data_IF_799631479400
#
_entry.id   IF_799631479400
#
_cell.length_a   1.000
_cell.length_b   1.000
_cell.length_c   1.000
_cell.angle_alpha   90.00
_cell.angle_beta   90.00
_cell.angle_gamma   90.00
#
_symmetry.space_group_name_H-M   'P 1'
#
loop_
_entity.id
_entity.type
_entity.pdbx_description
1 polymer ?
#
# COMPACT_ATOMS: atom_id res chain seq x y z
N UNK A 1 -6.17 -17.91 -66.32
CA UNK A 1 -6.90 -16.69 -65.89
C UNK A 1 -7.32 -16.43 -64.37
N UNK A 2 -6.45 -15.71 -63.94
CA UNK A 2 -5.83 -14.09 -64.12
C UNK A 2 -5.11 -13.69 -63.03
N UNK A 3 -3.92 -12.87 -63.10
CA UNK A 3 -3.37 -12.43 -61.65
C UNK A 3 -4.08 -11.19 -61.86
N UNK A 4 -4.14 -11.04 -60.62
CA UNK A 4 -3.40 -9.39 -59.84
C UNK A 4 -3.12 -9.43 -58.59
N UNK A 5 -2.39 -7.86 -58.26
CA UNK A 5 -1.76 -8.32 -56.92
C UNK A 5 -1.62 -6.83 -56.55
N UNK A 6 -1.49 -6.76 -54.84
CA UNK A 6 -1.30 -5.14 -54.82
C UNK A 6 -2.42 -4.41 -54.30
N UNK A 7 -3.21 -3.59 -53.47
CA UNK A 7 -2.17 -3.04 -52.30
C UNK A 7 -2.89 -2.60 -51.43
N UNK A 8 -2.00 -2.07 -49.83
CA UNK A 8 -2.71 -1.78 -48.78
C UNK A 8 -3.79 -1.01 -48.66
N UNK A 9 -4.29 -1.61 -47.05
CA UNK A 9 -4.22 -0.66 -45.64
C UNK A 9 -4.52 -1.48 -44.77
N UNK A 10 -3.66 -0.62 -43.36
CA UNK A 10 -3.66 -1.17 -41.95
C UNK A 10 -4.62 -0.81 -40.73
N UNK A 11 -5.62 -0.96 -39.98
CA UNK A 11 -5.57 -0.56 -38.84
C UNK A 11 -5.62 -1.54 -37.40
N UNK A 12 -4.41 -1.86 -36.96
CA UNK A 12 -4.26 -2.05 -35.89
C UNK A 12 -5.03 -2.34 -34.79
N UNK A 13 -5.76 -3.22 -34.01
CA UNK A 13 -6.29 -3.20 -33.00
C UNK A 13 -5.60 -4.84 -31.87
N UNK A 14 -4.23 -4.82 -32.14
CA UNK A 14 -3.90 -5.42 -31.14
C UNK A 14 -4.09 -5.46 -29.69
N UNK A 15 -5.21 -6.05 -29.16
CA UNK A 15 -5.83 -5.95 -27.51
C UNK A 15 -4.64 -6.91 -26.47
N UNK A 16 -3.27 -6.09 -26.30
CA UNK A 16 -2.80 -6.87 -26.02
C UNK A 16 -3.17 -7.16 -23.93
N UNK A 17 -3.55 -8.66 -24.06
CA UNK A 17 -3.59 -8.99 -22.69
C UNK A 17 -2.72 -9.10 -22.04
N UNK A 18 -2.34 -8.02 -21.01
CA UNK A 18 -1.26 -7.57 -20.13
C UNK A 18 -1.47 -8.53 -19.30
N UNK A 19 -0.46 -9.59 -19.24
CA UNK A 19 -0.58 -10.59 -18.56
C UNK A 19 0.13 -10.36 -17.12
N UNK A 20 -1.25 -9.96 -16.12
CA UNK A 20 -0.90 -9.77 -14.35
C UNK A 20 -0.53 -10.87 -13.96
N UNK A 21 1.45 -10.94 -13.73
CA UNK A 21 1.88 -11.57 -12.85
C UNK A 21 1.75 -11.58 -11.44
N UNK A 22 1.87 -12.44 -10.46
CA UNK A 22 1.66 -12.21 -9.62
C UNK A 22 2.10 -11.29 -8.34
N UNK A 23 1.63 -10.07 -8.44
CA UNK A 23 2.06 -8.96 -7.53
C UNK A 23 1.45 -9.00 -5.82
N UNK A 24 1.71 -9.00 -5.07
CA UNK A 24 1.94 -9.41 -3.20
C UNK A 24 2.31 -7.90 -2.90
N UNK A 25 0.57 -7.68 -1.77
CA UNK A 25 0.79 -6.66 -1.30
C UNK A 25 2.20 -5.89 -0.42
N UNK A 26 3.21 -6.71 -0.06
CA UNK A 26 4.39 -6.44 0.29
C UNK A 26 5.48 -7.27 -0.18
N UNK A 27 5.64 -6.81 -1.85
CA UNK A 27 6.68 -7.47 -2.26
C UNK A 27 8.01 -6.86 -1.95
N UNK A 28 7.87 -5.46 -1.77
CA UNK A 28 8.83 -4.68 -1.30
C UNK A 28 8.56 -4.55 0.30
N UNK A 29 9.48 -5.28 1.13
CA UNK A 29 8.97 -5.50 2.91
C UNK A 29 9.00 -4.03 3.23
N UNK A 30 8.08 -3.75 4.60
CA UNK A 30 7.92 -2.68 4.78
C UNK A 30 9.08 -2.36 5.87
N UNK A 31 10.49 -2.40 5.78
CA UNK A 31 11.43 -1.71 6.24
C UNK A 31 11.45 -0.06 6.91
N UNK A 32 10.54 0.05 7.50
CA UNK A 32 9.92 1.52 8.10
C UNK A 32 10.83 2.57 8.96
N UNK A 33 11.71 0.99 9.29
CA UNK A 33 13.27 1.67 10.22
C UNK A 33 14.19 0.56 9.77
N UNK A 34 14.82 1.38 9.79
CA UNK A 34 16.78 0.77 9.87
C UNK A 34 17.38 0.33 8.92
N UNK A 35 18.87 -0.46 8.49
CA UNK A 35 19.53 -0.25 7.77
C UNK A 35 19.07 -0.99 6.20
N UNK A 36 17.90 -1.61 6.22
CA UNK A 36 17.27 -1.73 4.84
C UNK A 36 15.97 -1.25 4.82
N UNK A 37 16.00 -0.10 4.68
CA UNK A 37 14.91 1.15 4.27
C UNK A 37 15.20 1.58 2.74
N UNK A 38 14.26 1.10 1.86
CA UNK A 38 14.25 0.99 0.28
C UNK A 38 15.27 0.57 -0.08
N UNK A 39 15.72 -0.65 0.47
CA UNK A 39 16.38 -1.45 0.01
C UNK A 39 15.16 -2.78 -0.62
N UNK A 40 15.25 -3.03 -1.93
CA UNK A 40 14.48 -3.97 -2.53
C UNK A 40 15.38 -5.71 -2.55
N UNK A 41 14.72 -6.56 -1.95
CA UNK A 41 15.61 -8.27 -1.87
C UNK A 41 16.05 -8.16 -3.11
N UNK A 42 17.65 -8.40 -2.60
CA UNK A 42 18.27 -9.02 -3.44
C UNK A 42 17.48 -10.48 -4.58
N UNK A 43 17.35 -9.62 -5.28
CA UNK A 43 16.30 -11.03 -6.70
C UNK A 43 17.81 -11.53 -7.21
N UNK A 44 17.68 -13.12 -7.52
CA UNK A 44 18.62 -13.71 -7.87
C UNK A 44 19.56 -12.92 -9.08
N UNK A 45 21.06 -12.91 -8.60
CA UNK A 45 21.41 -11.97 -10.63
C UNK A 45 21.85 -13.46 -11.34
N UNK A 46 21.14 -12.67 -12.22
CA UNK A 46 21.28 -13.36 -13.78
C UNK A 46 22.37 -13.98 -14.13
N UNK A 47 22.32 -15.14 -14.16
CA UNK A 47 23.73 -15.83 -14.44
C UNK A 47 24.72 -15.63 -16.09
N UNK A 48 25.09 -14.73 -16.00
CA UNK A 48 25.81 -13.94 -17.14
C UNK A 48 26.87 -14.83 -17.58
N UNK A 49 26.90 -15.73 -18.53
CA UNK A 49 27.65 -16.65 -19.34
C UNK A 49 28.73 -15.91 -19.27
N UNK A 50 30.55 -16.12 -18.73
CA UNK A 50 31.73 -15.04 -19.20
C UNK A 50 32.40 -15.45 -20.54
N UNK A 51 32.66 -14.68 -21.00
CA UNK A 51 33.61 -14.20 -21.84
C UNK A 51 34.60 -13.12 -21.03
N UNK A 52 35.75 -13.60 -20.72
CA UNK A 52 36.85 -13.16 -20.09
C UNK A 52 37.83 -11.82 -20.92
N UNK A 53 37.76 -10.90 -20.99
CA UNK A 53 39.18 -9.96 -20.97
C UNK A 53 39.75 -8.90 -20.41
N UNK A 54 40.81 -9.04 -19.40
CA UNK A 54 41.62 -8.14 -19.42
C UNK A 54 41.12 -6.44 -18.46
N UNK A 55 41.83 -6.84 -17.06
CA UNK A 55 42.14 -5.35 -16.51
C UNK A 55 43.00 -4.14 -17.69
N UNK A 56 43.11 -3.00 -18.05
CA UNK A 56 43.84 -1.83 -17.48
C UNK A 56 43.90 -1.30 -16.46
N UNK A 57 44.65 -0.92 -15.97
CA UNK A 57 44.42 0.38 -14.17
C UNK A 57 45.10 1.53 -15.48
N UNK A 58 44.25 2.45 -14.65
CA UNK A 58 45.49 3.81 -15.15
C UNK A 58 44.54 4.76 -14.04
N UNK A 59 45.48 5.21 -13.76
CA UNK A 59 45.36 6.46 -11.99
C UNK A 59 45.91 7.90 -12.71
N UNK A 60 45.57 8.87 -11.83
CA UNK A 60 45.79 10.43 -11.99
C UNK A 60 45.15 10.73 -13.04
N UNK A 61 45.03 12.35 -12.49
CA UNK A 61 45.50 12.94 -11.66
C UNK A 61 44.66 14.56 -11.75
N UNK A 62 44.81 15.56 -10.29
CA UNK A 62 43.98 16.53 -9.97
C UNK A 62 44.93 17.47 -10.13
N UNK A 63 44.48 19.32 -10.80
CA UNK A 63 45.15 20.41 -10.48
C UNK A 63 44.07 21.42 -10.81
N UNK A 64 44.39 22.78 -11.19
CA UNK A 64 43.40 24.10 -10.84
C UNK A 64 44.13 25.05 -10.81
N UNK A 65 43.90 25.96 -12.07
CA UNK A 65 44.30 27.48 -11.70
C UNK A 65 42.86 27.66 -13.39
N UNK A 66 42.27 29.05 -13.24
CA UNK A 66 42.17 30.55 -12.40
C UNK A 66 43.10 31.29 -13.16
N UNK A 67 42.77 32.28 -14.02
CA UNK A 67 42.83 33.84 -13.94
C UNK A 67 41.82 34.22 -14.71
N UNK A 68 41.96 35.69 -15.22
CA UNK A 68 40.51 36.11 -15.26
C UNK A 68 40.47 37.44 -16.16
N UNK A 69 39.65 38.16 -16.26
CA UNK A 69 39.31 39.77 -16.72
C UNK A 69 38.79 40.05 -17.87
N UNK A 70 38.23 41.68 -18.01
CA UNK A 70 37.56 41.95 -18.78
C UNK A 70 37.58 41.91 -20.64
N UNK A 71 36.61 42.12 -21.44
CA UNK A 71 35.70 43.28 -21.46
C UNK A 71 34.33 43.74 -22.35
N UNK A 72 33.74 44.89 -22.46
CA UNK A 72 32.16 45.47 -23.30
C UNK A 72 32.88 46.04 -24.56
N UNK A 73 31.68 46.30 -25.33
CA UNK A 73 30.04 46.14 -25.25
C UNK A 73 29.77 46.19 -26.81
N UNK A 74 28.76 46.81 -26.66
CA UNK A 74 27.42 46.86 -27.72
C UNK A 74 27.09 46.31 -28.98
N UNK A 75 26.10 45.95 -29.09
CA UNK A 75 25.05 46.38 -30.08
C UNK A 75 23.53 46.65 -30.14
N UNK A 76 22.31 47.25 -30.01
CA UNK A 76 20.95 47.44 -30.26
C UNK A 76 20.75 47.76 -31.75
N UNK A 77 19.48 47.98 -32.06
CA UNK A 77 18.61 49.03 -32.32
C UNK A 77 17.29 48.82 -32.25
N UNK A 78 16.38 49.89 -31.19
CA UNK A 78 15.31 50.20 -31.54
C UNK A 78 14.79 51.20 -32.71
N UNK A 79 13.40 51.39 -32.76
CA UNK A 79 12.44 50.67 -32.57
C UNK A 79 11.31 50.07 -33.29
N UNK A 80 9.77 50.06 -33.27
CA UNK A 80 8.97 49.87 -32.66
C UNK A 80 7.80 48.50 -32.84
N UNK A 81 6.84 48.91 -32.58
CA UNK A 81 5.28 49.76 -32.34
C UNK A 81 4.87 49.52 -31.22
N UNK A 82 3.26 49.82 -30.91
CA UNK A 82 2.07 49.21 -30.25
C UNK A 82 1.53 48.92 -30.54
N UNK A 83 0.67 47.85 -30.05
CA UNK A 83 -0.37 47.93 -30.41
C UNK A 83 -1.73 46.51 -28.87
N UNK A 84 -2.67 47.40 -28.56
CA UNK A 84 -3.01 47.22 -27.40
C UNK A 84 -4.05 45.88 -26.83
N UNK A 85 -3.54 44.83 -26.81
CA UNK A 85 -3.90 43.27 -26.43
C UNK A 85 -3.40 42.87 -24.92
N UNK A 86 -2.22 43.30 -24.35
CA UNK A 86 -1.95 42.17 -23.72
C UNK A 86 -2.14 41.86 -22.17
N UNK A 87 -3.12 42.80 -21.45
CA UNK A 87 -2.87 43.22 -20.14
C UNK A 87 -4.45 42.08 -19.61
N UNK A 88 -4.88 41.62 -20.43
CA UNK A 88 -6.45 40.66 -19.85
C UNK A 88 -6.50 39.39 -19.84
N UNK A 89 -5.28 38.81 -20.39
CA UNK A 89 -4.93 37.35 -20.56
C UNK A 89 -3.80 36.41 -20.09
N UNK A 90 -3.22 37.25 -19.24
CA UNK A 90 -2.01 36.89 -18.06
C UNK A 90 -2.30 35.89 -17.25
N UNK A 91 -3.58 36.23 -16.17
CA UNK A 91 -4.01 35.87 -14.89
C UNK A 91 -5.01 34.39 -15.90
N UNK A 92 -5.85 34.87 -16.65
CA UNK A 92 -6.88 33.48 -17.54
C UNK A 92 -5.29 32.32 -18.33
N UNK A 93 -4.67 32.63 -18.96
CA UNK A 93 -3.56 31.83 -18.94
C UNK A 93 -2.96 31.24 -17.74
N UNK A 94 -2.55 31.84 -16.96
CA UNK A 94 -2.00 31.19 -15.54
C UNK A 94 -3.07 30.13 -14.88
N UNK A 95 -4.12 30.71 -14.57
CA UNK A 95 -5.05 29.69 -14.09
C UNK A 95 -5.57 28.85 -15.56
N UNK A 96 -5.53 28.87 -16.79
CA UNK A 96 -5.29 27.95 -17.62
C UNK A 96 -4.20 26.85 -17.40
N UNK A 97 -3.28 27.64 -17.30
CA UNK A 97 -2.27 26.60 -17.04
C UNK A 97 -2.51 25.77 -16.17
N UNK A 98 -2.29 26.59 -14.94
CA UNK A 98 -2.97 25.79 -13.59
C UNK A 98 -3.24 24.57 -13.86
N UNK A 99 -4.86 24.48 -14.34
CA UNK A 99 -5.69 23.75 -14.66
C UNK A 99 -5.42 22.45 -15.46
N UNK A 100 -4.60 22.89 -16.54
CA UNK A 100 -3.71 22.00 -17.64
C UNK A 100 -2.84 20.99 -16.24
N UNK A 101 -2.45 21.69 -16.03
CA UNK A 101 -1.04 21.29 -14.54
C UNK A 101 -1.76 20.34 -13.75
N UNK A 102 -3.38 20.90 -13.08
CA UNK A 102 -3.48 19.88 -11.90
C UNK A 102 -4.28 18.68 -13.02
N UNK A 103 -5.10 19.08 -14.46
CA UNK A 103 -5.60 17.70 -14.83
C UNK A 103 -4.82 16.63 -15.35
N UNK A 104 -3.28 17.12 -15.69
CA UNK A 104 -2.25 16.30 -16.12
C UNK A 104 -1.80 15.44 -14.99
N UNK A 105 -1.27 16.25 -13.33
CA UNK A 105 -1.00 15.80 -12.22
C UNK A 105 -2.08 14.35 -11.63
N UNK A 106 -3.38 14.98 -11.69
CA UNK A 106 -4.51 14.37 -11.47
C UNK A 106 -4.35 13.33 -12.61
N UNK A 107 -4.21 12.90 -13.61
CA UNK A 107 -3.89 11.91 -14.44
C UNK A 107 -3.07 10.88 -14.24
N UNK A 108 -1.79 11.29 -13.88
CA UNK A 108 -0.66 10.59 -13.63
C UNK A 108 -0.72 9.97 -12.17
N UNK A 109 -1.40 10.85 -11.41
CA UNK A 109 -1.73 10.35 -10.40
C UNK A 109 -2.91 9.15 -10.00
N UNK A 110 -4.27 9.33 -11.05
CA UNK A 110 -5.26 8.26 -10.93
C UNK A 110 -4.36 6.77 -11.75
N UNK A 111 -3.23 7.16 -12.56
CA UNK A 111 -2.59 5.71 -13.71
C UNK A 111 -1.72 5.36 -12.55
N UNK A 112 -0.42 6.33 -11.41
CA UNK A 112 -0.04 5.68 -10.84
C UNK A 112 -0.90 4.78 -9.53
N UNK A 113 -1.81 5.43 -9.53
CA UNK A 113 -3.26 4.61 -8.20
C UNK A 113 -3.17 3.35 -8.99
N UNK A 114 -4.01 3.45 -9.93
CA UNK A 114 -4.34 2.08 -10.57
C UNK A 114 -3.30 0.86 -10.81
N UNK A 115 -2.13 1.49 -11.65
CA UNK A 115 -1.19 -0.07 -11.53
C UNK A 115 -0.53 -0.15 -10.40
N UNK A 116 0.38 0.92 -9.80
CA UNK A 116 1.73 0.73 -8.68
C UNK A 116 1.20 0.64 -7.20
N UNK A 117 -0.31 1.49 -7.00
CA UNK A 117 -0.91 1.32 -5.81
C UNK A 117 -1.97 0.40 -5.55
N UNK A 118 -2.91 0.17 -6.65
CA UNK A 118 -3.77 -1.06 -5.80
C UNK A 118 -3.21 -2.10 -5.73
N UNK A 119 -2.21 -2.87 -7.04
CA UNK A 119 -1.85 -3.58 -6.97
C UNK A 119 -0.74 -4.21 -5.43
N UNK A 120 -0.42 -3.36 -4.55
CA UNK A 120 0.05 -3.68 -3.34
C UNK A 120 -0.57 -2.98 -1.99
N UNK A 121 -1.86 -3.08 -2.68
CA UNK A 121 -2.89 -2.84 -1.56
C UNK A 121 -4.09 -4.18 -1.79
N UNK A 122 -4.25 -5.20 -2.00
CA UNK A 122 -4.39 -6.26 -2.21
C UNK A 122 -3.70 -7.56 -1.78
N UNK A 123 -3.39 -8.91 -1.41
CA UNK A 123 -2.91 -9.65 -0.97
C UNK A 123 -2.38 -10.05 -2.41
N UNK A 124 -3.11 -10.48 -3.05
CA UNK A 124 -3.37 -11.10 -4.76
C UNK A 124 -3.57 -10.27 -5.52
N UNK A 125 -2.80 -9.41 -6.55
CA UNK A 125 -3.33 -8.84 -7.79
C UNK A 125 -3.91 -9.32 -8.73
N UNK A 126 -5.30 -8.75 -8.88
CA UNK A 126 -5.81 -9.30 -10.48
C UNK A 126 -6.94 -9.02 -10.61
N UNK A 127 -7.75 -9.45 -11.59
CA UNK A 127 -9.49 -8.54 -11.90
C UNK A 127 -9.85 -8.05 -10.99
N UNK A 128 -9.85 -9.02 -9.76
CA UNK A 128 -11.29 -8.85 -9.02
C UNK A 128 -10.96 -7.95 -7.59
N UNK A 129 -9.48 -7.14 -8.25
CA UNK A 129 -8.99 -6.64 -7.10
C UNK A 129 -10.09 -5.49 -6.58
N UNK A 130 -10.26 -5.10 -5.36
CA UNK A 130 -11.25 -4.23 -4.83
C UNK A 130 -10.78 -2.52 -4.90
N UNK A 131 -9.31 -2.10 -4.56
CA UNK A 131 -9.00 -1.07 -5.58
C UNK A 131 -9.53 -0.21 -6.43
N UNK A 132 -9.04 -1.37 -7.68
CA UNK A 132 -9.94 -1.47 -8.69
C UNK A 132 -11.24 -1.11 -9.35
N UNK A 133 -11.99 -2.30 -8.32
CA UNK A 133 -13.35 -2.65 -8.94
C UNK A 133 -14.33 -1.91 -8.24
N UNK A 134 -13.63 -1.49 -7.07
CA UNK A 134 -14.77 -0.57 -6.05
C UNK A 134 -14.47 0.80 -5.66
N UNK A 135 -13.14 0.82 -5.17
CA UNK A 135 -12.45 2.01 -4.55
C UNK A 135 -12.10 3.19 -5.92
N UNK A 136 -11.91 2.53 -6.76
CA UNK A 136 -11.75 3.60 -8.19
C UNK A 136 -12.77 4.15 -8.85
N UNK A 137 -13.63 3.64 -9.53
CA UNK A 137 -15.01 4.05 -9.52
C UNK A 137 -15.69 4.91 -7.94
N UNK A 138 -15.70 4.75 -6.81
CA UNK A 138 -16.16 5.59 -5.98
C UNK A 138 -15.26 7.19 -5.79
N UNK A 139 -13.85 6.97 -6.48
CA UNK A 139 -13.16 8.15 -5.92
C UNK A 139 -13.14 8.87 -7.79
N UNK A 140 -13.67 8.15 -8.80
CA UNK A 140 -14.03 9.38 -9.46
C UNK A 140 -15.53 9.99 -9.28
N UNK A 141 -16.41 9.52 -8.27
CA UNK A 141 -17.70 10.55 -8.00
C UNK A 141 -17.50 11.53 -6.49
N UNK A 142 -17.17 10.52 -5.70
CA UNK A 142 -16.61 11.14 -4.63
C UNK A 142 -15.15 12.41 -4.50
N UNK A 143 -15.54 13.64 -4.21
CA UNK A 143 -14.39 14.48 -4.12
C UNK A 143 -13.47 14.03 -3.35
N UNK A 144 -14.16 13.91 -2.22
CA UNK A 144 -13.03 13.63 -0.82
C UNK A 144 -12.54 12.07 -1.00
N UNK A 145 -12.76 11.33 -1.11
CA UNK A 145 -12.15 10.07 -1.87
C UNK A 145 -11.40 10.00 -2.82
N UNK A 146 -11.68 11.04 -3.63
CA UNK A 146 -10.83 11.24 -5.13
C UNK A 146 -9.50 12.01 -4.34
N UNK A 147 -9.59 13.08 -3.23
CA UNK A 147 -8.45 13.62 -2.94
C UNK A 147 -7.60 12.83 -1.94
N UNK A 148 -8.10 12.26 -1.20
CA UNK A 148 -7.34 11.10 -0.73
C UNK A 148 -6.57 10.00 -1.37
N UNK A 149 -7.34 9.48 -2.91
CA UNK A 149 -7.09 8.62 -3.46
C UNK A 149 -5.42 8.95 -4.02
N UNK A 150 -5.83 10.53 -4.80
CA UNK A 150 -4.39 11.17 -5.24
C UNK A 150 -2.89 11.10 -4.64
N UNK A 151 -3.32 12.02 -3.10
CA UNK A 151 -2.75 12.18 -1.93
C UNK A 151 -1.65 10.46 -1.36
N UNK A 152 -2.56 9.87 -1.27
CA UNK A 152 -1.95 8.34 -1.65
C UNK A 152 -0.91 7.58 -2.38
N UNK A 153 -1.49 8.07 -3.93
CA UNK A 153 -0.66 7.81 -5.52
C UNK A 153 0.44 9.05 -4.35
N UNK A 154 0.39 9.77 -4.50
CA UNK A 154 1.72 11.08 -4.23
C UNK A 154 2.33 10.19 -3.00
N UNK A 155 2.57 10.33 -2.21
CA UNK A 155 2.54 9.53 -0.96
C UNK A 155 3.64 8.36 -1.67
N UNK A 156 3.11 7.15 -2.33
CA UNK A 156 3.40 6.03 -2.69
C UNK A 156 4.88 6.48 -3.32
N UNK A 157 4.40 7.81 -4.75
CA UNK A 157 5.45 7.92 -5.63
C UNK A 157 6.64 8.42 -5.01
N UNK A 158 6.52 9.12 -3.88
CA UNK A 158 7.86 10.11 -3.27
C UNK A 158 8.54 9.24 -2.40
N UNK A 159 8.24 7.94 -2.53
CA UNK A 159 9.16 6.51 -1.76
C UNK A 159 9.65 6.11 -2.91
N UNK A 160 8.87 5.93 -4.14
CA UNK A 160 9.40 5.14 -5.28
C UNK A 160 9.96 5.43 -6.59
N UNK A 161 9.97 6.87 -6.48
CA UNK A 161 10.85 8.11 -7.36
C UNK A 161 11.79 8.90 -6.61
N UNK A 162 12.95 8.84 -6.17
CA UNK A 162 13.86 9.51 -5.26
C UNK A 162 13.97 11.22 -5.79
N UNK A 163 13.74 11.39 -7.31
CA UNK A 163 13.83 12.68 -8.21
C UNK A 163 13.29 13.79 -7.59
N UNK A 164 12.02 13.16 -8.10
CA UNK A 164 10.84 14.53 -7.54
C UNK A 164 10.26 14.37 -5.90
N UNK A 165 10.73 13.27 -5.25
CA UNK A 165 10.63 13.25 -3.78
C UNK A 165 10.36 14.30 -3.01
N UNK A 166 10.31 15.50 -3.34
CA UNK A 166 10.42 16.73 -2.45
C UNK A 166 9.09 17.36 -3.06
N UNK A 167 8.93 17.35 -4.26
CA UNK A 167 7.56 18.07 -4.90
C UNK A 167 6.06 16.74 -4.54
N UNK A 168 6.56 15.85 -4.94
CA UNK A 168 5.74 14.77 -4.52
C UNK A 168 5.14 14.28 -3.18
N UNK A 169 5.87 14.83 -2.15
CA UNK A 169 6.07 15.14 -0.46
C UNK A 169 4.73 16.30 -0.38
N UNK A 170 5.08 17.25 -1.25
CA UNK A 170 4.67 18.90 -0.68
C UNK A 170 3.00 18.29 -1.86
N UNK A 171 3.20 17.70 -3.21
CA UNK A 171 1.80 17.06 -3.26
C UNK A 171 1.06 16.37 -2.29
N UNK A 172 1.49 15.69 -1.82
CA UNK A 172 0.59 14.30 -0.85
C UNK A 172 -0.06 15.34 -0.44
N UNK A 173 0.89 16.16 0.94
CA UNK A 173 0.47 17.48 1.88
C UNK A 173 -0.18 18.32 1.54
N UNK A 174 -0.61 18.80 0.27
CA UNK A 174 -1.82 19.66 -0.25
C UNK A 174 -2.97 18.74 -0.47
N UNK A 175 -3.12 18.02 -0.86
CA UNK A 175 -4.02 16.49 -0.99
C UNK A 175 -4.35 16.56 -0.15
N UNK A 176 -4.37 16.15 1.24
CA UNK A 176 -4.21 15.52 2.27
C UNK A 176 -5.05 16.76 3.09
N UNK A 177 -4.60 17.76 3.36
CA UNK A 177 -5.22 18.58 3.89
C UNK A 177 -6.41 19.44 3.24
N UNK A 178 -6.35 19.43 1.79
CA UNK A 178 -7.47 19.44 1.16
C UNK A 178 -8.73 18.03 1.85
N UNK A 179 -7.89 17.35 1.62
CA UNK A 179 -8.95 15.95 1.88
C UNK A 179 -9.76 16.06 3.60
N UNK A 180 -8.64 16.41 4.56
CA UNK A 180 -9.32 16.90 5.74
C UNK A 180 -10.25 17.64 6.44
N UNK A 181 -9.84 18.71 5.35
CA UNK A 181 -11.17 19.86 4.66
C UNK A 181 -12.32 19.33 4.49
N UNK A 182 -12.36 18.65 3.55
CA UNK A 182 -13.78 17.82 2.89
C UNK A 182 -14.51 16.98 3.62
N UNK A 183 -13.46 16.57 4.36
CA UNK A 183 -13.54 15.03 5.14
C UNK A 183 -14.53 15.34 6.62
N UNK A 184 -14.24 16.80 7.40
CA UNK A 184 -14.75 17.02 8.53
C UNK A 184 -16.08 18.09 8.37
N UNK A 185 -15.81 18.56 6.93
CA UNK A 185 -17.70 19.24 6.50
C UNK A 185 -18.51 17.73 6.10
N UNK A 186 -18.30 16.64 5.29
CA UNK A 186 -19.07 15.53 5.50
C UNK A 186 -19.46 15.01 6.93
N UNK A 187 -18.20 14.46 7.43
CA UNK A 187 -18.89 13.75 9.12
C UNK A 187 -19.66 15.28 9.93
N UNK A 188 -19.50 16.71 9.70
CA UNK A 188 -20.46 17.38 10.15
C UNK A 188 -22.01 17.28 9.29
N UNK A 189 -21.92 17.34 8.39
CA UNK A 189 -23.28 16.73 7.31
C UNK A 189 -23.82 15.51 8.04
N UNK A 190 -22.93 14.71 8.16
CA UNK A 190 -23.77 13.33 8.80
C UNK A 190 -24.23 13.13 10.33
N UNK A 191 -23.38 13.99 11.31
CA UNK A 191 -23.62 14.22 12.48
C UNK A 191 -24.87 15.03 12.54
N UNK A 192 -24.99 16.10 11.90
CA UNK A 192 -26.28 16.93 11.66
C UNK A 192 -27.32 15.44 11.15
N UNK A 193 -27.53 15.51 9.87
CA UNK A 193 -28.68 14.65 9.32
C UNK A 193 -28.76 13.04 10.03
N UNK A 194 -27.90 12.87 11.35
CA UNK A 194 -28.53 11.86 12.13
C UNK A 194 -29.37 12.14 13.18
N UNK A 195 -29.56 13.69 13.29
CA UNK A 195 -30.97 14.17 14.17
C UNK A 195 -32.01 13.97 13.68
N UNK A 196 -31.74 14.32 12.20
CA UNK A 196 -33.09 14.92 11.65
C UNK A 196 -33.67 13.63 10.42
N UNK A 197 -33.89 12.46 11.00
CA UNK A 197 -34.02 11.04 10.59
C UNK A 197 -35.06 11.26 9.02
N UNK A 198 -34.99 11.21 7.68
CA UNK A 198 -35.66 10.21 6.74
C UNK A 198 -34.87 9.68 5.56
N UNK A 199 -35.51 9.09 5.14
CA UNK A 199 -35.13 8.55 3.60
C UNK A 199 -33.76 7.68 3.49
N UNK A 200 -34.00 6.31 4.42
CA UNK A 200 -32.82 5.38 4.46
C UNK A 200 -32.20 4.71 3.08
N UNK A 201 -32.68 5.02 1.84
CA UNK A 201 -31.93 4.76 0.54
C UNK A 201 -30.90 5.60 0.19
N UNK A 202 -30.52 7.18 0.27
CA UNK A 202 -29.53 7.49 -0.11
C UNK A 202 -28.39 7.57 1.20
N UNK A 203 -28.66 7.43 2.42
CA UNK A 203 -28.04 7.86 3.58
C UNK A 203 -26.75 7.46 3.64
N UNK A 204 -26.54 5.75 2.88
CA UNK A 204 -24.74 5.10 3.29
C UNK A 204 -24.32 5.18 2.49
N UNK A 205 -24.06 5.93 1.27
CA UNK A 205 -22.69 5.78 0.38
C UNK A 205 -22.36 7.12 0.96
N UNK A 206 -22.75 7.89 1.35
CA UNK A 206 -21.45 9.08 2.39
C UNK A 206 -20.69 8.62 3.57
N UNK A 207 -21.27 8.09 4.22
CA UNK A 207 -20.86 7.14 5.84
C UNK A 207 -19.17 6.00 4.94
N UNK A 208 -19.62 5.13 3.61
CA UNK A 208 -18.74 4.60 2.98
C UNK A 208 -17.74 5.62 2.28
N UNK A 209 -18.12 6.88 2.00
CA UNK A 209 -17.07 7.97 1.00
C UNK A 209 -16.26 8.20 2.68
N UNK A 210 -16.80 8.27 3.56
CA UNK A 210 -15.91 8.92 4.93
C UNK A 210 -15.37 7.82 5.25
N UNK A 211 -15.41 6.60 5.32
CA UNK A 211 -14.10 5.12 5.63
C UNK A 211 -13.32 5.01 4.87
N UNK A 212 -13.73 4.98 3.43
CA UNK A 212 -12.70 4.81 2.36
C UNK A 212 -11.46 5.76 2.70
N UNK A 213 -12.26 7.12 2.58
CA UNK A 213 -11.18 8.51 2.52
C UNK A 213 -10.37 8.30 3.63
N UNK A 214 -10.77 7.71 4.83
CA UNK A 214 -9.56 7.40 6.30
C UNK A 214 -9.00 6.53 6.05
N UNK A 215 -8.81 5.22 5.41
CA UNK A 215 -8.92 4.52 5.04
C UNK A 215 -7.57 4.30 4.09
N UNK A 216 -8.10 5.29 3.24
CA UNK A 216 -6.59 5.84 2.15
C UNK A 216 -5.91 6.87 2.62
N UNK A 217 -6.44 7.59 3.35
CA UNK A 217 -5.39 8.55 4.62
C UNK A 217 -4.65 7.50 5.29
N UNK A 218 -4.92 6.77 6.18
CA UNK A 218 -4.40 5.39 6.37
C UNK A 218 -3.27 5.47 6.10
N UNK A 219 -3.06 4.50 5.05
CA UNK A 219 -2.36 3.93 3.66
C UNK A 219 -1.51 5.39 3.26
N UNK A 220 -1.80 6.41 3.45
CA UNK A 220 -1.05 7.52 2.64
C UNK A 220 0.06 7.79 3.54
N UNK A 221 -0.50 7.64 5.43
CA UNK A 221 0.32 8.04 5.89
C UNK A 221 1.22 6.96 5.93
N UNK A 222 0.93 5.87 6.59
CA UNK A 222 1.96 4.76 6.23
C UNK A 222 2.95 4.43 5.38
N UNK A 223 3.00 5.29 3.95
CA UNK A 223 4.24 5.49 3.03
C UNK A 223 5.20 6.32 3.21
N UNK A 224 4.60 7.42 4.15
CA UNK A 224 5.32 8.73 4.30
C UNK A 224 6.31 8.15 5.74
N UNK A 225 7.85 8.05 5.90
CA UNK A 225 8.78 7.71 6.40
C UNK A 225 8.23 8.68 7.89
N UNK A 226 8.38 7.70 9.26
CA UNK A 226 8.24 8.25 10.43
C UNK A 226 7.24 8.62 10.84
N UNK A 227 6.17 8.90 9.91
CA UNK A 227 4.94 9.05 9.99
C UNK A 227 4.13 8.65 11.02
N UNK A 228 3.40 9.09 12.31
CA UNK A 228 2.45 8.60 12.92
C UNK A 228 0.67 8.94 13.04
N UNK A 229 0.78 9.30 12.09
CA UNK A 229 -0.55 9.99 11.65
C UNK A 229 -1.62 8.95 11.28
N UNK A 230 -1.21 8.32 10.50
CA UNK A 230 -2.23 6.64 10.28
C UNK A 230 -2.78 5.82 11.64
N UNK A 231 -2.38 6.22 12.99
CA UNK A 231 -3.01 5.97 14.12
C UNK A 231 -4.45 7.03 14.18
N UNK A 232 -3.88 8.08 14.01
CA UNK A 232 -5.53 9.10 13.74
C UNK A 232 -6.44 8.55 12.45
N UNK A 233 -5.61 8.15 11.65
CA UNK A 233 -6.84 7.90 10.46
C UNK A 233 -7.33 6.39 10.60
N UNK A 234 -6.84 5.37 11.09
CA UNK A 234 -7.49 4.08 11.73
C UNK A 234 -8.24 4.11 13.01
N UNK A 235 -7.54 5.37 14.00
CA UNK A 235 -9.22 5.99 14.71
C UNK A 235 -10.26 6.10 13.94
N UNK A 236 -10.13 6.97 13.64
CA UNK A 236 -11.49 7.33 12.61
C UNK A 236 -12.15 6.47 11.99
N UNK A 237 -11.36 5.46 10.74
CA UNK A 237 -11.88 4.42 10.02
C UNK A 237 -12.84 3.38 11.48
N UNK A 238 -12.35 2.77 12.26
CA UNK A 238 -13.04 2.45 13.46
C UNK A 238 -14.01 3.48 13.90
N UNK A 239 -13.93 4.30 14.37
CA UNK A 239 -15.55 4.82 14.92
C UNK A 239 -16.45 5.43 13.51
N UNK A 240 -15.94 5.71 12.56
CA UNK A 240 -16.95 5.36 11.73
C UNK A 240 -17.58 4.04 11.33
N UNK A 241 -16.68 3.02 11.37
CA UNK A 241 -17.28 1.40 11.37
C UNK A 241 -18.46 1.74 12.72
N UNK A 242 -18.07 1.80 13.93
CA UNK A 242 -18.76 1.74 15.11
C UNK A 242 -19.88 2.72 14.92
N UNK A 243 -20.15 3.39 13.60
CA UNK A 243 -21.61 3.81 13.48
C UNK A 243 -21.92 3.66 12.48
N UNK A 244 -21.77 2.60 11.68
CA UNK A 244 -21.86 1.73 10.34
C UNK A 244 -23.13 0.92 10.74
N UNK A 245 -24.78 0.98 9.90
CA UNK A 245 -25.18 -0.14 10.62
C UNK A 245 -25.31 -1.38 9.41
N UNK A 246 -25.23 -2.03 9.83
CA UNK A 246 -24.87 -3.41 9.13
C UNK A 246 -26.10 -3.68 8.68
N UNK A 247 -27.16 -3.89 9.15
CA UNK A 247 -28.35 -4.14 8.53
C UNK A 247 -29.07 -3.80 7.02
N UNK A 248 -28.40 -3.02 6.04
CA UNK A 248 -28.58 -2.74 5.24
C UNK A 248 -27.79 -3.93 3.72
N UNK A 249 -28.79 -4.63 3.71
CA UNK A 249 -28.15 -5.66 3.02
C UNK A 249 -27.75 -5.63 1.23
N UNK A 250 -27.92 -4.36 0.67
CA UNK A 250 -27.36 -3.97 -0.50
C UNK A 250 -25.80 -3.98 -0.44
N UNK A 251 -25.50 -3.47 0.77
CA UNK A 251 -23.80 -3.14 0.62
C UNK A 251 -23.10 -4.07 1.74
N UNK A 252 -23.19 -4.85 1.60
CA UNK A 252 -22.63 -6.11 2.14
C UNK A 252 -21.32 -6.84 1.90
N UNK A 253 -21.08 -6.60 0.42
CA UNK A 253 -19.78 -6.98 -0.02
C UNK A 253 -18.73 -5.31 0.25
N UNK A 254 -19.19 -4.04 -0.07
CA UNK A 254 -18.21 -3.10 0.25
C UNK A 254 -18.33 -2.97 2.07
N UNK A 255 -19.43 -3.62 2.42
CA UNK A 255 -18.90 -3.42 4.41
C UNK A 255 -18.00 -5.29 4.76
N UNK A 256 -17.74 -5.56 3.59
CA UNK A 256 -17.35 -6.95 4.25
C UNK A 256 -15.42 -6.59 3.57
N UNK A 257 -15.00 -5.91 2.29
CA UNK A 257 -14.31 -5.42 2.01
C UNK A 257 -13.39 -4.29 3.39
N UNK A 258 -14.55 -3.38 4.05
CA UNK A 258 -14.03 -2.58 5.06
C UNK A 258 -13.81 -3.21 6.07
N UNK A 259 -14.38 -4.36 6.74
CA UNK A 259 -14.14 -5.42 7.81
C UNK A 259 -13.11 -5.84 7.31
N UNK A 260 -12.25 -6.51 6.54
CA UNK A 260 -11.06 -6.70 6.00
C UNK A 260 -10.24 -5.94 6.08
N UNK A 261 -10.06 -4.71 5.15
CA UNK A 261 -9.19 -3.52 5.51
C UNK A 261 -8.80 -3.00 7.02
N UNK A 262 -9.94 -2.98 8.16
CA UNK A 262 -9.66 -2.81 9.36
C UNK A 262 -9.16 -3.58 9.95
N UNK A 263 -9.42 -4.94 9.99
CA UNK A 263 -9.00 -5.86 10.54
C UNK A 263 -7.25 -6.34 10.36
N UNK A 264 -6.87 -6.12 8.78
CA UNK A 264 -5.92 -5.94 8.48
C UNK A 264 -4.75 -4.61 8.88
N UNK A 265 -5.56 -3.67 9.34
CA UNK A 265 -5.16 -2.40 9.57
C UNK A 265 -4.87 -2.32 11.18
N UNK A 266 -5.81 -3.13 12.35
CA UNK A 266 -5.33 -3.48 13.09
C UNK A 266 -4.35 -4.14 13.92
N UNK A 267 -4.41 -5.12 12.86
CA UNK A 267 -3.67 -6.30 13.44
C UNK A 267 -1.84 -5.94 12.80
N UNK A 268 -1.73 -5.25 11.73
CA UNK A 268 -0.71 -4.44 10.75
C UNK A 268 -0.31 -2.87 12.09
N UNK A 269 -0.90 -2.82 12.89
CA UNK A 269 -1.20 -1.93 13.93
C UNK A 269 -1.09 -2.16 15.40
N UNK A 270 -0.44 -2.85 15.27
CA UNK A 270 -0.73 -3.73 16.86
C UNK A 270 1.06 -4.13 16.99
N UNK A 271 1.24 -4.91 15.82
CA UNK A 271 3.01 -5.33 15.89
C UNK A 271 3.61 -4.28 15.82
N UNK A 272 3.33 -2.91 15.11
CA UNK A 272 4.48 -1.96 15.15
C UNK A 272 4.08 -0.54 16.09
N UNK A 273 3.13 -0.77 17.21
CA UNK A 273 2.72 0.05 18.28
C UNK A 273 2.75 -0.83 19.76
N UNK A 274 3.56 0.07 20.27
CA UNK A 274 3.54 -0.58 22.03
C UNK A 274 3.13 0.20 23.32
N UNK A 275 1.64 0.03 22.78
CA UNK A 275 1.01 0.53 24.09
C UNK A 275 -0.20 -0.50 24.44
N UNK A 276 0.32 -0.29 25.38
CA UNK A 276 -0.72 -1.10 26.62
C UNK A 276 -2.39 -0.91 26.19
N UNK A 277 -2.74 -0.12 25.48
CA UNK A 277 -4.30 0.05 25.24
C UNK A 277 -4.35 -0.69 23.93
N UNK A 278 -4.43 -1.95 23.67
CA UNK A 278 -4.69 -3.00 22.13
C UNK A 278 -6.28 -3.19 22.82
N UNK A 279 -7.27 -2.22 22.48
CA UNK A 279 -8.54 -2.35 22.12
C UNK A 279 -9.25 -3.85 21.27
N UNK A 280 -8.80 -4.83 21.85
CA UNK A 280 -9.54 -6.02 21.20
C UNK A 280 -10.97 -5.61 20.62
N UNK A 281 -11.19 -5.96 19.21
CA UNK A 281 -12.58 -5.95 18.80
C UNK A 281 -13.06 -7.35 19.04
N UNK A 282 -14.14 -8.05 18.78
CA UNK A 282 -15.08 -9.65 18.14
C UNK A 282 -14.60 -9.38 16.43
N UNK A 283 -13.77 -10.19 16.10
CA UNK A 283 -13.45 -10.46 15.30
C UNK A 283 -14.97 -10.67 13.66
N UNK A 284 -15.55 -9.25 13.45
CA UNK A 284 -16.80 -9.16 13.20
C UNK A 284 -17.06 -10.06 11.92
N UNK A 285 -15.79 -10.04 10.90
CA UNK A 285 -15.54 -11.21 9.76
C UNK A 285 -16.24 -13.08 10.76
N UNK A 286 -17.01 -13.11 11.05
CA UNK A 286 -17.50 -14.67 11.21
C UNK A 286 -17.37 -15.57 9.97
N UNK A 287 -17.03 -15.01 9.08
CA UNK A 287 -17.19 -15.68 7.46
C UNK A 287 -16.23 -15.01 6.79
N UNK A 288 -14.66 -16.20 6.68
CA UNK A 288 -13.94 -16.13 5.62
C UNK A 288 -14.42 -15.56 4.33
N UNK A 289 -13.86 -14.81 3.63
CA UNK A 289 -14.61 -15.37 2.29
C UNK A 289 -13.75 -16.13 1.78
N UNK A 290 -14.19 -17.19 0.48
CA UNK A 290 -13.20 -18.38 0.02
C UNK A 290 -11.75 -18.07 -0.58
N UNK A 291 -11.69 -16.64 -1.01
CA UNK A 291 -10.82 -16.33 -1.53
C UNK A 291 -9.39 -15.64 -0.73
N UNK A 292 -9.43 -15.58 0.52
CA UNK A 292 -8.69 -15.12 1.61
C UNK A 292 -7.73 -16.20 2.06
N UNK A 293 -6.50 -15.66 2.21
CA UNK A 293 -5.33 -17.00 2.37
C UNK A 293 -4.85 -16.48 3.13
N UNK A 294 -4.91 -15.37 3.76
CA UNK A 294 -4.12 -14.62 4.78
C UNK A 294 -4.87 -14.34 6.06
N UNK A 295 -5.85 -14.39 6.37
CA UNK A 295 -6.65 -14.14 7.36
C UNK A 295 -5.84 -14.88 8.47
N UNK A 296 -6.18 -16.09 8.95
CA UNK A 296 -5.46 -16.48 9.99
C UNK A 296 -4.58 -17.01 10.16
N UNK A 297 -3.53 -16.71 9.23
CA UNK A 297 -2.09 -15.88 9.58
C UNK A 297 -2.02 -14.47 10.33
N UNK A 298 -2.92 -13.52 9.74
CA UNK A 298 -3.14 -11.99 10.39
C UNK A 298 -3.67 -12.32 11.76
N UNK A 299 -4.80 -13.26 11.92
CA UNK A 299 -5.48 -13.20 13.29
C UNK A 299 -4.34 -13.48 13.98
N UNK A 300 -3.75 -14.70 13.88
CA UNK A 300 -2.77 -15.10 14.48
C UNK A 300 -1.69 -13.89 14.79
N UNK A 301 -0.94 -13.70 14.10
CA UNK A 301 -0.08 -11.88 14.62
C UNK A 301 -0.89 -11.28 15.79
N UNK A 302 -1.82 -10.45 15.31
CA UNK A 302 -2.73 -10.33 16.61
C UNK A 302 -2.74 -10.68 17.31
N UNK A 303 -3.21 -12.45 17.92
CA UNK A 303 -3.44 -12.64 18.88
C UNK A 303 -1.81 -13.00 19.98
N UNK A 304 -1.25 -13.56 19.12
CA UNK A 304 0.63 -13.35 19.51
C UNK A 304 1.34 -11.91 19.93
N UNK A 305 0.30 -10.68 19.45
CA UNK A 305 1.10 -9.35 19.88
C UNK A 305 0.01 -9.16 21.55
N UNK A 306 -1.53 -9.65 21.47
CA UNK A 306 -2.26 -9.37 22.75
C UNK A 306 -2.26 -10.43 23.68
N UNK A 307 -1.31 -11.29 23.61
CA UNK A 307 -0.61 -12.15 24.07
C UNK A 307 0.66 -11.77 24.73
N UNK A 308 1.33 -10.92 24.04
CA UNK A 308 2.89 -10.65 24.83
C UNK A 308 2.42 -9.02 25.21
N UNK A 309 1.87 -8.42 24.78
CA UNK A 309 1.00 -7.56 25.65
C UNK A 309 0.68 -7.62 26.92
N UNK A 310 -0.61 -8.70 26.97
CA UNK A 310 -0.76 -8.97 28.62
C UNK A 310 0.18 -9.38 29.60
N UNK A 311 1.27 -10.30 29.06
CA UNK A 311 2.10 -10.64 30.09
C UNK A 311 3.44 -9.41 30.13
N UNK A 312 3.46 -8.74 29.52
CA UNK A 312 4.60 -7.18 29.59
C UNK A 312 3.60 -6.41 30.74
N UNK A 313 2.13 -6.53 30.51
CA UNK A 313 1.21 -5.53 31.63
C UNK A 313 1.35 -6.19 33.01
N UNK A 314 0.82 -7.47 32.82
CA UNK A 314 1.09 -8.86 34.24
C UNK A 314 2.27 -8.76 34.90
N UNK A 315 3.44 -8.39 33.78
CA UNK A 315 5.29 -8.68 34.86
C UNK A 315 5.36 -7.07 35.42
N UNK A 316 4.78 -6.14 34.64
CA UNK A 316 5.57 -4.79 34.97
C UNK A 316 3.94 -4.48 36.48
N UNK A 317 2.96 -5.42 36.56
CA UNK A 317 2.63 -5.25 37.80
C UNK A 317 2.72 -6.63 38.58
N UNK A 318 3.77 -6.69 38.89
CA UNK A 318 4.50 -7.78 39.88
C UNK A 318 4.13 -8.84 39.94
N UNK A 319 3.11 -9.55 38.58
CA UNK A 319 2.28 -10.95 38.62
C UNK A 319 3.36 -11.80 37.98
N UNK A 320 3.92 -12.77 38.67
CA UNK A 320 4.22 -14.54 38.37
C UNK A 320 3.56 -14.84 37.34
N UNK A 321 4.14 -15.16 36.34
CA UNK A 321 3.66 -15.52 35.15
C UNK A 321 3.89 -17.29 34.42
N UNK A 322 3.57 -17.99 34.13
CA UNK A 322 4.07 -19.43 33.60
C UNK A 322 4.44 -18.71 33.07
N UNK A 323 5.86 -20.17 32.27
CA UNK A 323 6.14 -19.96 30.64
C UNK A 323 4.73 -19.66 29.53
N UNK A 324 5.30 -19.71 28.36
CA UNK A 324 4.34 -19.80 27.33
C UNK A 324 4.07 -21.03 26.72
N UNK A 325 3.06 -22.18 26.79
CA UNK A 325 3.54 -23.21 25.97
C UNK A 325 3.65 -22.96 24.32
N UNK A 326 5.03 -23.26 23.82
CA UNK A 326 5.04 -22.22 22.24
C UNK A 326 4.45 -23.87 21.44
N UNK A 327 4.70 -25.24 22.35
CA UNK A 327 3.63 -25.85 21.05
C UNK A 327 2.58 -25.73 20.57
N UNK A 328 1.44 -25.12 21.41
CA UNK A 328 -0.07 -24.47 21.35
C UNK A 328 -0.04 -23.49 19.98
N UNK A 329 1.08 -22.29 20.05
CA UNK A 329 1.22 -21.87 18.99
C UNK A 329 1.72 -22.18 17.87
N UNK A 330 2.83 -23.51 17.51
CA UNK A 330 3.38 -24.21 16.43
C UNK A 330 2.14 -24.60 15.94
N UNK A 331 1.43 -25.96 16.59
CA UNK A 331 0.28 -26.17 15.88
C UNK A 331 -0.65 -25.84 15.38
N UNK A 332 -0.71 -24.59 16.03
CA UNK A 332 -2.29 -23.74 15.69
C UNK A 332 -1.94 -22.54 14.08
N UNK A 333 -0.80 -22.59 14.12
CA UNK A 333 0.09 -21.77 13.01
C UNK A 333 -0.14 -23.43 11.70
N UNK A 334 0.52 -24.35 12.56
CA UNK A 334 0.90 -25.81 11.47
C UNK A 334 -0.50 -26.21 10.83
N UNK A 335 -1.51 -26.00 11.56
CA UNK A 335 -3.00 -26.47 11.18
C UNK A 335 -3.98 -25.34 10.61
N UNK A 336 -3.38 -23.82 10.93
CA UNK A 336 -3.60 -22.73 9.83
C UNK A 336 -3.30 -23.22 8.59
N UNK A 337 -1.62 -23.37 8.32
CA UNK A 337 -1.25 -23.67 6.83
C UNK A 337 -1.59 -24.79 6.20
N UNK A 338 -1.76 -25.98 6.89
CA UNK A 338 -2.38 -27.12 6.24
C UNK A 338 -3.44 -27.13 5.75
N UNK A 339 -4.28 -26.19 6.62
CA UNK A 339 -5.61 -25.80 6.26
C UNK A 339 -6.12 -25.26 5.14
N UNK A 340 -5.00 -23.98 4.88
CA UNK A 340 -4.90 -22.70 3.90
C UNK A 340 -4.38 -23.67 2.66
N UNK A 341 -3.41 -24.75 2.75
CA UNK A 341 -3.21 -25.56 1.39
C UNK A 341 -4.35 -26.70 0.77
N UNK A 342 -4.67 -27.15 1.79
CA UNK A 342 -5.45 -27.74 1.50
C UNK A 342 -6.85 -27.35 0.65
N UNK A 343 -7.00 -25.97 1.24
CA UNK A 343 -8.17 -24.99 0.70
C UNK A 343 -7.66 -24.52 -1.13
N UNK A 344 -6.57 -24.38 -1.33
CA UNK A 344 -5.66 -24.16 -2.00
C UNK A 344 -5.75 -25.51 -3.66
N UNK A 345 -5.71 -26.60 -2.78
CA UNK A 345 -5.48 -28.24 -3.78
C UNK A 345 -7.04 -28.45 -3.86
N UNK A 346 -7.78 -28.16 -3.13
CA UNK A 346 -9.41 -27.70 -3.33
C UNK A 346 -9.87 -27.06 -4.28
N UNK A 347 -9.00 -25.85 -4.74
CA UNK A 347 -9.79 -25.11 -5.62
C UNK A 347 -9.14 -25.17 -6.97
N UNK A 348 -10.03 -25.53 -7.72
CA UNK A 348 -9.69 -25.94 -9.42
C UNK A 348 -8.72 -24.47 -9.94
N UNK A 349 -7.85 -24.26 -10.07
CA UNK A 349 -6.78 -23.00 -10.64
C UNK A 349 -6.62 -23.63 -12.46
N UNK A 350 -6.55 -23.05 -13.37
CA UNK A 350 -6.27 -23.17 -14.67
C UNK A 350 -4.52 -22.78 -14.40
N UNK A 351 -4.20 -22.27 -13.08
CA UNK A 351 -2.50 -21.85 -13.31
C UNK A 351 -2.08 -22.54 -12.62
N UNK A 352 -1.14 -23.06 -12.38
CA UNK A 352 -0.54 -24.53 -11.58
C UNK A 352 0.84 -23.41 -10.79
N UNK A 353 1.57 -22.51 -11.85
CA UNK A 353 2.80 -21.27 -11.26
C UNK A 353 1.60 -20.43 -10.22
N UNK A 354 0.57 -20.17 -10.12
CA UNK A 354 0.39 -19.17 -9.45
C UNK A 354 -0.14 -19.58 -8.15
N UNK A 355 -0.67 -21.46 -8.32
CA UNK A 355 -0.79 -22.03 -7.35
C UNK A 355 0.74 -22.34 -6.25
N UNK A 356 1.57 -22.56 -6.82
CA UNK A 356 2.76 -22.88 -6.11
C UNK A 356 3.00 -21.52 -5.71
N UNK A 357 3.44 -20.18 -6.24
CA UNK A 357 3.72 -18.90 -5.91
C UNK A 357 2.84 -18.38 -4.55
N UNK A 358 1.23 -18.40 -4.77
CA UNK A 358 1.09 -18.56 -3.36
C UNK A 358 1.66 -19.30 -2.56
N UNK A 359 1.35 -20.81 -2.30
CA UNK A 359 2.26 -21.76 -1.60
C UNK A 359 3.46 -21.29 -0.98
N UNK A 360 4.28 -20.61 -1.94
CA UNK A 360 6.01 -20.14 -1.12
C UNK A 360 5.63 -18.68 -0.12
N UNK A 361 4.54 -18.07 -0.57
CA UNK A 361 4.25 -17.09 0.09
C UNK A 361 3.62 -17.34 1.53
N UNK A 362 2.73 -18.04 1.30
CA UNK A 362 1.93 -18.60 2.76
C UNK A 362 2.85 -19.22 3.56
N UNK A 363 3.97 -20.27 2.75
CA UNK A 363 5.02 -20.58 3.41
C UNK A 363 5.94 -19.97 4.31
N UNK A 364 6.08 -19.02 3.38
CA UNK A 364 7.02 -17.47 4.17
C UNK A 364 6.46 -16.59 5.07
N UNK A 365 4.98 -16.57 5.07
CA UNK A 365 4.42 -15.50 6.21
C UNK A 365 3.87 -17.05 7.23
N UNK A 366 3.49 -18.14 7.53
CA UNK A 366 3.85 -19.01 8.10
C UNK A 366 5.04 -18.56 9.18
N UNK A 367 6.15 -19.26 8.80
CA UNK A 367 7.23 -19.05 9.07
C UNK A 367 7.86 -17.54 9.96
N UNK A 368 7.68 -16.50 9.37
CA UNK A 368 7.32 -15.42 9.63
C UNK A 368 6.52 -15.22 11.03
N UNK A 369 5.21 -15.80 11.03
CA UNK A 369 4.64 -16.03 12.14
C UNK A 369 5.07 -16.47 13.49
N UNK A 370 5.84 -17.89 12.85
CA UNK A 370 6.56 -18.69 13.84
C UNK A 370 7.88 -18.19 14.58
N UNK A 371 8.10 -17.51 13.99
CA UNK A 371 9.68 -16.46 14.44
C UNK A 371 9.11 -15.21 15.08
N UNK A 372 8.13 -14.91 14.98
CA UNK A 372 7.30 -13.70 15.58
C UNK A 372 6.97 -14.41 17.05
N UNK A 373 6.22 -15.49 16.95
CA UNK A 373 5.91 -16.21 18.15
C UNK A 373 6.82 -16.56 19.50
N UNK A 374 8.07 -16.44 18.94
CA UNK A 374 8.87 -17.22 19.63
C UNK A 374 9.80 -16.38 20.13
N UNK A 375 9.79 -14.79 19.65
CA UNK A 375 10.52 -13.66 20.00
C UNK A 375 9.38 -13.27 21.22
N UNK A 376 8.39 -13.24 20.84
CA UNK A 376 7.03 -12.66 21.78
C UNK A 376 6.90 -13.60 22.58
N UNK A 377 6.96 -14.40 22.70
CA UNK A 377 6.39 -15.35 23.81
C UNK A 377 7.07 -16.32 24.54
N UNK A 378 8.10 -16.62 23.49
CA UNK A 378 9.13 -17.86 24.37
C UNK A 378 10.01 -17.29 25.58
N UNK A 379 10.76 -18.66 26.07
CA UNK A 379 11.84 -18.20 26.97
C UNK A 379 12.69 -17.87 26.05
N UNK A 380 14.02 -17.36 26.85
CA UNK A 380 15.24 -17.44 26.63
C UNK A 380 15.90 -18.35 26.06
N UNK A 381 15.72 -19.72 26.44
CA UNK A 381 15.93 -20.56 26.21
C UNK A 381 15.22 -21.47 25.21
N UNK A 382 14.61 -21.34 24.88
CA UNK A 382 13.77 -21.81 24.21
C UNK A 382 13.85 -20.75 22.84
N UNK A 383 13.83 -19.20 22.95
CA UNK A 383 14.65 -18.75 21.97
C UNK A 383 15.99 -18.87 21.25
N UNK A 384 16.27 -19.25 22.19
CA UNK A 384 18.18 -19.85 21.35
C UNK A 384 18.34 -20.87 20.96
N UNK A 385 17.60 -22.04 21.48
CA UNK A 385 17.33 -23.39 20.66
C UNK A 385 16.46 -23.20 19.26
N UNK A 386 15.20 -22.68 19.37
CA UNK A 386 14.30 -22.58 17.98
C UNK A 386 15.11 -21.68 16.79
N UNK A 387 15.79 -20.35 17.17
CA UNK A 387 16.68 -20.23 16.48
C UNK A 387 18.04 -21.02 15.84
N UNK A 388 19.16 -21.63 16.15
CA UNK A 388 19.92 -22.83 15.80
C UNK A 388 19.08 -23.61 15.09
N UNK A 389 17.96 -24.12 15.19
CA UNK A 389 17.22 -25.07 14.54
C UNK A 389 16.80 -24.48 13.22
N UNK A 390 15.75 -23.41 13.14
CA UNK A 390 15.46 -22.77 12.12
C UNK A 390 16.43 -22.15 10.86
N UNK A 391 17.38 -22.29 11.22
CA UNK A 391 18.54 -21.14 10.12
C UNK A 391 18.80 -22.53 9.07
N UNK A 392 19.16 -23.87 9.75
CA UNK A 392 19.15 -24.92 8.62
C UNK A 392 18.05 -25.52 8.16
N UNK A 393 16.70 -24.99 8.67
CA UNK A 393 15.11 -25.37 7.84
C UNK A 393 15.14 -24.39 6.83
N UNK A 394 15.62 -23.08 6.58
CA UNK A 394 15.88 -21.79 5.69
C UNK A 394 16.78 -22.32 4.98
N UNK A 395 17.76 -22.75 5.27
CA UNK A 395 18.93 -22.92 4.14
C UNK A 395 18.65 -23.94 3.22
N UNK A 396 18.05 -25.22 3.31
CA UNK A 396 17.22 -26.08 1.67
C UNK A 396 16.70 -25.08 1.68
N UNK A 397 16.03 -24.02 1.34
CA UNK A 397 14.92 -23.59 0.48
C UNK A 397 15.75 -22.87 -0.92
N UNK A 398 17.06 -22.92 -0.91
CA UNK A 398 17.33 -22.57 -2.57
C UNK A 398 17.90 -23.48 -3.23
N UNK A 399 16.78 -25.08 -3.21
CA UNK A 399 17.33 -26.45 -4.28
C UNK A 399 16.45 -26.07 -4.56
#
# INVERSE_FOLDING_TARGET
MRNIRLDSLSSDREVASQSYGLRLRWDQGVASRGKLMGKSVPLRPQIKHGVPRTHKQSRTLRMKKHTDDENSPRCQPQIATESSLAVLHTKQNVELVDRHVRQAAHAVLFQHFNHEVASKLAWLDGPKNPWRTLVLPLAQRSSCLRLSTLGLAAAHMSVVSPQDKAALVQIHRNLRDATLCHLNRQMESELKRGVARCDKITEASVLIEIILTMISLCYAEMFIPNSTRWRLHLSGVRTGFDRYDLANPHEKVISQFFIEELDYLEAFGSISTFSSALRRHRPISQHATSDDYFKEFTEALYEITVTERTRDNAFRTGKILAGTDMTVWQDKLTSSYDSVCARIDSTPSQDVSLQIGLKSVLKAQYYACLVYSYQALASEAERICFTQHLIPAVHTWNS
#
